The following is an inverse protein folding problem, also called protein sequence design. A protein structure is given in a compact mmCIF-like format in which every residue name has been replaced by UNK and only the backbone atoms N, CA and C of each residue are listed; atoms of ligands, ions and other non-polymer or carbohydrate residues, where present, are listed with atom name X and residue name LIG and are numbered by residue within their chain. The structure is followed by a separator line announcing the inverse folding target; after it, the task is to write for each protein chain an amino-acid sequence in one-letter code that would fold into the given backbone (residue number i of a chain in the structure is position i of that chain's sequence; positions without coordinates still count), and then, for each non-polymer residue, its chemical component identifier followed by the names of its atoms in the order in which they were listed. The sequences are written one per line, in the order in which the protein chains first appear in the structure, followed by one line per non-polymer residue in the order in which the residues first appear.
data_IF_720511342217
#
_entry.id   IF_720511342217
#
_cell.length_a   1.000
_cell.length_b   1.000
_cell.length_c   1.000
_cell.angle_alpha   90.00
_cell.angle_beta   90.00
_cell.angle_gamma   90.00
#
_symmetry.space_group_name_H-M   'P 1'
#
loop_
_entity.id
_entity.type
_entity.pdbx_description
1 polymer ?
#
# COMPACT_ATOMS: atom_id res chain seq x y z
N UNK A 1 -6.24 2.12 -1.60
CA UNK A 1 -5.42 1.18 -1.43
C UNK A 1 -3.94 1.45 -2.75
N UNK A 2 -2.98 1.87 -1.53
CA UNK A 2 -1.62 2.25 -2.51
C UNK A 2 -0.35 1.04 -2.38
N UNK A 3 -0.08 1.07 -3.30
CA UNK A 3 1.16 0.45 -3.44
C UNK A 3 2.66 0.46 -3.53
N UNK A 4 3.75 0.27 -2.90
CA UNK A 4 5.16 0.79 -2.80
C UNK A 4 6.15 -0.08 -2.35
N UNK A 5 7.15 0.66 -2.78
CA UNK A 5 8.80 -0.39 -2.25
C UNK A 5 8.76 0.09 -0.56
N UNK A 6 9.21 -1.04 0.24
CA UNK A 6 9.72 -1.07 1.49
C UNK A 6 11.56 -0.45 1.39
N UNK A 7 12.21 0.23 2.50
CA UNK A 7 13.45 0.64 2.28
C UNK A 7 14.68 -0.50 1.92
N UNK A 8 13.81 -1.93 1.69
CA UNK A 8 14.39 -3.04 1.07
C UNK A 8 14.16 -3.15 0.11
N UNK A 9 13.29 -2.75 -1.03
CA UNK A 9 13.19 -2.96 -2.20
C UNK A 9 11.57 -3.95 -2.30
N UNK A 10 11.18 -4.43 -1.06
CA UNK A 10 10.31 -5.29 -1.09
C UNK A 10 9.19 -4.87 -1.51
N UNK A 11 7.79 -4.69 -2.15
CA UNK A 11 6.54 -4.33 -1.93
C UNK A 11 5.84 -4.27 -1.54
N UNK A 12 5.04 -3.45 -0.87
CA UNK A 12 4.10 -3.67 0.18
C UNK A 12 2.89 -3.06 -0.41
N UNK A 13 1.14 -3.59 0.27
CA UNK A 13 -0.09 -3.21 0.10
C UNK A 13 -0.31 -3.04 1.30
N UNK A 14 -0.63 -1.40 1.64
CA UNK A 14 -1.07 -0.29 2.29
C UNK A 14 -2.49 -0.27 1.86
N UNK A 15 -3.05 -0.54 3.47
CA UNK A 15 -4.46 0.09 3.61
C UNK A 15 -4.91 1.45 4.53
N UNK A 16 -5.35 2.56 3.77
CA UNK A 16 -5.25 3.58 4.25
C UNK A 16 -6.89 3.93 4.62
N UNK A 17 -7.20 4.68 5.83
CA UNK A 17 -8.03 5.38 5.61
C UNK A 17 -7.61 6.59 5.60
N UNK A 18 -9.06 7.45 4.26
CA UNK A 18 -9.30 8.98 4.42
C UNK A 18 -10.52 9.13 5.44
N UNK A 19 -10.08 10.13 5.76
CA UNK A 19 -10.78 10.66 7.19
C UNK A 19 -11.68 11.64 6.41
N UNK A 20 -12.88 12.12 6.99
CA UNK A 20 -13.71 13.35 6.67
C UNK A 20 -13.13 15.15 6.97
N UNK A 21 -11.89 14.97 7.34
CA UNK A 21 -10.67 16.10 7.67
C UNK A 21 -9.87 16.10 6.22
N UNK A 22 -9.94 15.27 5.42
CA UNK A 22 -8.89 15.19 4.58
C UNK A 22 -7.58 14.32 4.71
N UNK A 23 -7.61 13.96 6.47
CA UNK A 23 -6.12 13.44 6.05
C UNK A 23 -5.99 11.91 5.36
N UNK A 24 -4.64 11.34 5.65
CA UNK A 24 -4.75 10.26 5.25
C UNK A 24 -4.43 9.42 6.77
N UNK A 25 -5.03 8.15 6.70
CA UNK A 25 -4.60 7.19 8.30
C UNK A 25 -3.82 5.71 7.50
N UNK A 26 -2.53 5.88 7.45
CA UNK A 26 -1.90 4.13 6.93
C UNK A 26 -2.21 3.50 8.46
N UNK A 27 -3.32 2.65 8.30
CA UNK A 27 -3.68 1.36 9.57
C UNK A 27 -3.19 -0.16 9.45
N UNK A 28 -2.66 -0.19 8.50
CA UNK A 28 -1.63 -1.60 7.61
C UNK A 28 -0.74 -1.44 6.63
N UNK A 29 0.55 -2.05 6.78
CA UNK A 29 1.12 -2.41 5.69
C UNK A 29 2.06 -3.98 5.58
N UNK A 30 1.24 -4.46 4.52
CA UNK A 30 1.92 -5.93 4.50
C UNK A 30 2.20 -6.11 2.86
N UNK A 31 2.76 -7.18 3.23
CA UNK A 31 4.01 -8.20 1.57
C UNK A 31 2.95 -7.97 0.56
N UNK A 32 3.26 -7.62 -0.61
CA UNK A 32 2.24 -7.08 -1.60
C UNK A 32 2.04 -8.06 -2.03
N UNK A 33 0.34 -8.53 -2.50
CA UNK A 33 -0.06 -10.28 -2.84
C UNK A 33 -0.11 -10.45 -4.37
N UNK A 34 0.43 -11.38 -4.61
CA UNK A 34 1.19 -11.71 -5.60
C UNK A 34 0.06 -11.50 -7.28
N UNK A 35 -1.44 -11.43 -7.03
CA UNK A 35 -2.35 -10.89 -8.08
C UNK A 35 -2.30 -9.25 -8.64
N UNK A 36 -1.45 -8.66 -7.81
CA UNK A 36 -1.51 -6.73 -7.87
C UNK A 36 0.20 -7.32 -8.33
N UNK A 37 1.09 -8.21 -8.49
CA UNK A 37 2.13 -7.84 -9.63
C UNK A 37 1.71 -7.79 -10.87
N UNK A 38 0.96 -8.54 -11.50
CA UNK A 38 0.37 -8.51 -12.88
C UNK A 38 0.07 -7.21 -13.28
N UNK A 39 0.07 -5.94 -12.30
CA UNK A 39 -0.73 -5.08 -12.36
C UNK A 39 0.21 -3.71 -12.69
N UNK A 40 1.00 -4.07 -12.54
CA UNK A 40 2.93 -3.06 -12.28
C UNK A 40 3.32 -3.51 -13.69
N UNK A 41 3.86 -2.09 -14.08
CA UNK A 41 3.98 -2.03 -15.37
C UNK A 41 6.02 -2.58 -15.76
#
# INVERSE_FOLDING_TARGET
MRLGPDLTGNLLEIVVLLLDDGRELIIHAMRMRPKYRELLP
#
